data_IF_742027180753
#
_entry.id   IF_742027180753
#
_cell.length_a   1.000
_cell.length_b   1.000
_cell.length_c   1.000
_cell.angle_alpha   90.00
_cell.angle_beta   90.00
_cell.angle_gamma   90.00
#
_symmetry.space_group_name_H-M   'P 1'
#
loop_
_entity.id
_entity.type
_entity.pdbx_description
1 polymer ?
#
# COMPACT_ATOMS: atom_id res chain seq x y z
N UNK A 1 -53.82 -7.50 69.06
CA UNK A 1 -53.07 -8.18 69.68
C UNK A 1 -52.18 -8.87 67.95
N UNK A 2 -51.47 -8.26 67.35
CA UNK A 2 -50.47 -8.33 66.27
C UNK A 2 -49.58 -8.95 66.34
N UNK A 3 -49.17 -10.17 65.81
CA UNK A 3 -47.88 -10.63 65.56
C UNK A 3 -47.33 -10.76 64.43
N UNK A 4 -45.86 -10.13 63.99
CA UNK A 4 -45.48 -9.98 63.13
C UNK A 4 -44.51 -11.70 63.18
N UNK A 5 -44.94 -12.12 61.97
CA UNK A 5 -44.34 -13.27 61.74
C UNK A 5 -42.11 -12.60 61.26
N UNK A 6 -41.94 -14.06 61.36
CA UNK A 6 -40.18 -13.99 61.97
C UNK A 6 -39.70 -13.98 60.23
N UNK A 7 -39.24 -13.09 60.04
CA UNK A 7 -37.91 -12.43 59.04
C UNK A 7 -37.12 -13.38 59.30
N UNK A 8 -36.93 -14.60 58.45
CA UNK A 8 -35.95 -15.15 57.52
C UNK A 8 -34.96 -14.60 57.10
N UNK A 9 -34.09 -14.02 57.86
CA UNK A 9 -32.62 -13.69 56.99
C UNK A 9 -31.89 -14.52 55.61
N UNK A 10 -32.60 -14.46 54.54
CA UNK A 10 -32.20 -14.45 52.69
C UNK A 10 -30.42 -14.39 53.24
N UNK A 11 -29.75 -15.58 53.31
CA UNK A 11 -28.06 -14.74 53.23
C UNK A 11 -27.97 -14.56 51.36
N UNK A 12 -27.91 -13.45 51.30
CA UNK A 12 -27.15 -13.41 50.05
C UNK A 12 -25.66 -13.85 49.72
N UNK A 13 -25.79 -14.43 49.43
CA UNK A 13 -24.09 -15.74 48.90
C UNK A 13 -24.08 -14.87 47.79
N UNK A 14 -23.37 -13.53 48.55
CA UNK A 14 -22.58 -13.11 46.89
C UNK A 14 -21.46 -13.56 46.24
N UNK A 15 -21.19 -14.95 45.85
CA UNK A 15 -20.42 -15.52 45.52
C UNK A 15 -20.21 -15.05 44.41
N UNK A 16 -19.18 -13.63 44.10
CA UNK A 16 -18.65 -13.50 43.04
C UNK A 16 -17.61 -14.36 42.26
N UNK A 17 -18.31 -15.37 41.55
CA UNK A 17 -17.41 -15.67 40.48
C UNK A 17 -16.63 -14.86 40.09
N UNK A 18 -15.23 -14.84 40.17
CA UNK A 18 -14.22 -14.24 39.95
C UNK A 18 -14.50 -14.79 37.94
N UNK A 19 -15.18 -14.54 37.19
CA UNK A 19 -14.95 -15.73 36.00
C UNK A 19 -13.64 -14.68 35.01
N UNK A 20 -12.45 -15.43 35.27
CA UNK A 20 -11.10 -15.06 34.38
C UNK A 20 -11.51 -15.29 33.60
N UNK A 21 -11.25 -13.69 32.33
CA UNK A 21 -12.25 -13.71 31.02
C UNK A 21 -10.88 -14.87 29.72
N UNK A 22 -11.58 -15.74 29.67
CA UNK A 22 -10.68 -16.38 28.35
C UNK A 22 -9.72 -15.54 27.71
N UNK A 23 -8.58 -16.36 27.42
CA UNK A 23 -7.59 -15.55 26.74
C UNK A 23 -8.03 -14.61 25.03
N UNK A 24 -8.87 -15.40 24.99
CA UNK A 24 -9.50 -14.94 23.24
C UNK A 24 -10.19 -13.80 23.70
N UNK A 25 -11.04 -13.81 24.58
CA UNK A 25 -11.69 -12.83 24.89
C UNK A 25 -11.02 -11.28 25.71
N UNK A 26 -9.97 -11.84 25.82
CA UNK A 26 -8.78 -10.52 26.97
C UNK A 26 -8.14 -10.20 25.03
N UNK A 27 -8.05 -11.00 24.37
CA UNK A 27 -7.19 -10.57 23.00
C UNK A 27 -8.29 -9.28 22.35
N UNK A 28 -9.76 -9.81 22.31
CA UNK A 28 -10.84 -8.79 22.22
C UNK A 28 -11.35 -7.93 22.30
N UNK A 29 -10.84 -7.56 23.86
CA UNK A 29 -11.02 -6.54 24.55
C UNK A 29 -9.86 -5.28 24.21
N UNK A 30 -8.84 -5.82 23.78
CA UNK A 30 -7.49 -5.86 23.72
C UNK A 30 -7.37 -4.95 22.31
N UNK A 31 -8.14 -5.42 21.28
CA UNK A 31 -8.31 -5.50 19.55
C UNK A 31 -9.55 -3.86 20.15
N UNK A 32 -10.63 -4.08 20.42
CA UNK A 32 -11.60 -3.09 20.81
C UNK A 32 -11.27 -1.87 21.23
N UNK A 33 -10.44 -2.02 22.40
CA UNK A 33 -9.78 -0.65 23.42
C UNK A 33 -9.13 -0.15 21.93
N UNK A 34 -8.19 -1.03 21.16
CA UNK A 34 -6.92 -0.44 20.69
C UNK A 34 -8.01 0.74 19.38
N UNK A 35 -8.68 -0.23 18.95
CA UNK A 35 -9.71 0.29 17.48
C UNK A 35 -9.86 1.77 18.42
N UNK A 36 -11.01 1.62 19.59
CA UNK A 36 -11.69 2.85 19.54
C UNK A 36 -10.45 4.05 19.93
N UNK A 37 -9.55 3.41 20.88
CA UNK A 37 -8.02 4.67 21.14
C UNK A 37 -8.10 5.37 19.45
N UNK A 38 -8.07 4.74 18.29
CA UNK A 38 -7.28 4.93 17.17
C UNK A 38 -8.35 5.69 16.48
N UNK A 39 -9.37 5.56 16.71
CA UNK A 39 -11.02 6.19 16.03
C UNK A 39 -10.90 7.59 16.61
N UNK A 40 -11.30 7.28 17.93
CA UNK A 40 -11.12 8.91 18.71
C UNK A 40 -10.62 9.99 18.27
N UNK A 41 -11.86 11.30 17.99
CA UNK A 41 -11.65 11.96 17.10
C UNK A 41 -10.10 12.80 17.11
N UNK A 42 -9.83 12.90 18.95
CA UNK A 42 -8.63 14.09 19.13
C UNK A 42 -7.31 13.38 19.02
N UNK A 43 -7.39 11.81 18.79
CA UNK A 43 -5.79 10.67 18.56
C UNK A 43 -5.22 11.21 17.61
N UNK A 44 -4.59 12.00 17.13
CA UNK A 44 -3.53 12.17 15.84
C UNK A 44 -3.24 10.51 15.02
N UNK A 45 -3.32 9.81 14.07
CA UNK A 45 -2.95 8.54 13.25
C UNK A 45 -1.80 9.24 13.03
N UNK A 46 -0.28 9.08 13.47
CA UNK A 46 1.15 9.33 12.77
C UNK A 46 1.49 7.67 12.46
N UNK A 47 2.50 7.91 11.25
CA UNK A 47 3.37 6.35 10.80
C UNK A 47 3.27 5.40 11.85
N UNK A 48 4.24 5.86 13.05
CA UNK A 48 4.31 5.19 14.16
C UNK A 48 3.00 4.61 15.02
N UNK A 49 2.49 5.39 15.10
CA UNK A 49 0.84 4.85 15.74
C UNK A 49 0.13 3.93 15.10
N UNK A 50 0.21 4.03 13.41
CA UNK A 50 -0.41 2.97 12.28
C UNK A 50 0.54 1.88 12.37
N UNK A 51 2.02 1.86 12.43
CA UNK A 51 2.83 0.85 12.84
C UNK A 51 1.87 -0.26 14.27
N UNK A 52 2.32 0.39 15.03
CA UNK A 52 1.84 -0.47 16.71
C UNK A 52 0.58 -1.06 16.50
N UNK A 53 -0.31 -0.39 15.90
CA UNK A 53 -1.85 -0.47 15.42
C UNK A 53 -2.00 -1.78 15.04
N UNK A 54 -1.19 -1.94 13.23
CA UNK A 54 -0.93 -2.85 12.59
C UNK A 54 -0.21 -4.43 13.41
N UNK A 55 0.51 -3.77 13.75
CA UNK A 55 1.70 -5.04 14.65
C UNK A 55 0.74 -5.86 15.37
N UNK A 56 0.11 -4.72 16.20
CA UNK A 56 -1.10 -5.27 17.78
C UNK A 56 -1.75 -6.29 17.16
N UNK A 57 -2.73 -5.91 16.01
CA UNK A 57 -3.66 -6.17 15.41
C UNK A 57 -3.42 -7.61 14.98
N UNK A 58 -2.49 -7.60 13.88
CA UNK A 58 -1.42 -8.70 13.41
C UNK A 58 -1.38 -9.83 14.62
N UNK A 59 -0.73 -9.70 15.71
CA UNK A 59 -0.61 -10.26 16.40
C UNK A 59 -1.63 -11.34 17.35
N UNK A 60 -2.65 -10.51 17.44
CA UNK A 60 -4.24 -10.95 17.99
C UNK A 60 -4.93 -11.10 16.99
N UNK A 61 -4.67 -10.78 15.66
CA UNK A 61 -5.04 -12.08 14.76
C UNK A 61 -6.46 -11.68 14.03
N UNK A 62 -6.96 -10.14 14.79
CA UNK A 62 -8.22 -9.29 14.29
C UNK A 62 -7.55 -8.16 13.46
N UNK A 63 -8.16 -8.93 12.01
CA UNK A 63 -7.22 -8.35 10.66
C UNK A 63 -8.81 -7.50 9.98
N UNK A 64 -9.55 -7.87 10.76
CA UNK A 64 -11.12 -6.69 10.23
C UNK A 64 -10.85 -5.84 10.07
N UNK A 65 -10.17 -4.91 11.04
CA UNK A 65 -10.50 -3.49 11.38
C UNK A 65 -9.24 -2.91 10.72
N UNK A 66 -8.46 -3.63 10.05
CA UNK A 66 -7.18 -2.99 9.13
C UNK A 66 -7.46 -2.15 8.02
N UNK A 67 -8.42 -2.53 7.76
CA UNK A 67 -8.72 -1.93 6.14
C UNK A 67 -9.68 -0.37 6.71
N UNK A 68 -10.41 -0.44 7.81
CA UNK A 68 -11.05 0.80 8.11
C UNK A 68 -10.24 1.92 8.60
N UNK A 69 -8.67 1.17 9.57
CA UNK A 69 -8.28 2.25 10.01
C UNK A 69 -6.94 2.78 9.38
N UNK A 70 -6.70 2.16 7.89
CA UNK A 70 -5.69 3.08 7.00
C UNK A 70 -6.75 3.65 6.19
N UNK A 71 -8.11 3.81 6.18
CA UNK A 71 -8.93 4.58 5.24
C UNK A 71 -9.04 5.87 6.54
N UNK A 72 -8.95 5.58 7.65
CA UNK A 72 -9.03 6.62 8.90
C UNK A 72 -7.67 7.45 8.80
N UNK A 73 -6.61 6.99 8.37
CA UNK A 73 -5.08 7.30 8.49
C UNK A 73 -5.39 8.61 7.45
N UNK A 74 -5.96 8.54 6.05
CA UNK A 74 -6.02 9.60 5.12
C UNK A 74 -6.80 10.45 5.47
N UNK A 75 -8.20 10.30 6.02
CA UNK A 75 -9.66 11.20 6.38
C UNK A 75 -9.90 11.74 7.10
N UNK A 76 -9.06 11.53 8.23
CA UNK A 76 -9.23 11.69 9.88
C UNK A 76 -9.00 13.44 9.85
N UNK A 77 -9.72 14.09 11.08
CA UNK A 77 -9.22 15.40 11.04
C UNK A 77 -8.52 15.38 11.98
N UNK A 78 -7.30 16.64 12.04
CA UNK A 78 -6.24 16.77 12.80
C UNK A 78 -6.96 17.57 13.95
N UNK A 79 -6.64 17.69 14.93
CA UNK A 79 -7.18 18.41 16.41
C UNK A 79 -5.97 19.90 16.20
N UNK A 80 -6.18 21.14 15.65
CA UNK A 80 -5.68 22.12 15.75
C UNK A 80 -5.78 22.94 17.41
N UNK A 81 -4.13 22.97 17.88
CA UNK A 81 -4.74 23.74 19.12
C UNK A 81 -4.97 24.95 19.16
N UNK A 82 -5.93 25.55 19.25
CA UNK A 82 -6.42 27.00 19.52
C UNK A 82 -6.46 27.71 20.96
N UNK A 83 -6.82 28.74 20.96
CA UNK A 83 -7.05 29.91 22.10
C UNK A 83 -8.07 29.49 22.82
N UNK A 84 -8.90 28.26 22.31
CA UNK A 84 -10.71 28.07 22.61
C UNK A 84 -10.79 26.57 22.59
N UNK A 85 -11.83 26.00 21.95
CA UNK A 85 -12.33 24.65 22.22
C UNK A 85 -11.63 24.13 20.60
N UNK A 86 -11.37 23.13 20.64
CA UNK A 86 -10.53 22.44 20.48
C UNK A 86 -10.94 22.21 18.65
N UNK A 87 -10.52 22.63 17.52
CA UNK A 87 -10.44 23.14 16.30
C UNK A 87 -10.45 21.98 15.54
N UNK A 88 -11.33 20.96 14.95
CA UNK A 88 -10.52 20.15 14.08
C UNK A 88 -10.49 20.55 12.56
N UNK A 89 -9.03 20.35 12.17
CA UNK A 89 -8.86 20.90 10.80
C UNK A 89 -8.71 19.62 9.54
N UNK A 90 -10.16 19.59 8.66
CA UNK A 90 -10.67 18.50 7.77
C UNK A 90 -9.00 18.18 7.07
N UNK A 91 -8.89 16.91 6.77
CA UNK A 91 -7.39 16.75 6.22
C UNK A 91 -8.19 16.24 4.61
N UNK A 92 -7.20 16.57 3.40
CA UNK A 92 -6.98 16.34 2.42
C UNK A 92 -6.82 14.65 2.11
N UNK A 93 -7.72 13.84 1.87
CA UNK A 93 -7.29 12.80 2.08
C UNK A 93 -6.64 12.01 0.72
N UNK A 94 -6.69 12.80 -0.34
CA UNK A 94 -5.81 12.51 -2.07
C UNK A 94 -4.26 13.32 -1.36
N UNK A 95 -3.96 13.51 -0.82
CA UNK A 95 -2.58 14.57 -0.93
C UNK A 95 -1.41 13.33 -0.46
N UNK A 96 -0.45 13.29 -1.27
CA UNK A 96 0.60 12.76 -0.79
C UNK A 96 1.35 12.26 0.05
N UNK A 97 1.26 13.07 1.04
CA UNK A 97 1.49 13.28 2.56
C UNK A 97 1.12 11.87 3.30
N UNK A 98 -0.13 11.97 3.21
CA UNK A 98 -1.16 10.96 3.73
C UNK A 98 -0.96 9.61 3.18
N UNK A 99 -0.13 9.36 2.20
CA UNK A 99 -0.26 7.95 1.63
C UNK A 99 0.83 7.14 2.56
N UNK A 100 -0.28 5.50 3.02
CA UNK A 100 0.50 4.86 3.74
C UNK A 100 1.26 4.29 3.00
N UNK A 101 2.79 4.01 3.78
CA UNK A 101 4.18 3.53 3.42
C UNK A 101 3.71 1.93 2.96
N UNK A 102 4.48 1.93 1.58
CA UNK A 102 4.29 0.43 1.55
C UNK A 102 5.01 -0.82 1.69
N UNK A 103 5.72 -0.22 2.99
CA UNK A 103 6.40 -1.38 4.10
C UNK A 103 5.20 -1.49 5.07
N UNK A 104 4.16 -0.76 5.48
CA UNK A 104 3.75 -0.81 6.40
C UNK A 104 2.38 -1.30 5.60
N UNK A 105 1.95 -1.00 4.34
CA UNK A 105 0.53 -1.89 4.13
C UNK A 105 1.08 -3.38 3.42
N UNK A 106 2.34 -3.61 3.33
CA UNK A 106 2.63 -5.22 3.14
C UNK A 106 2.97 -5.83 4.52
N UNK A 107 2.89 -4.92 5.65
CA UNK A 107 3.33 -6.15 6.76
C UNK A 107 0.92 -6.20 7.37
N UNK A 108 0.36 -5.20 6.49
CA UNK A 108 -1.23 -5.87 7.33
C UNK A 108 -1.47 -6.27 6.05
N UNK A 109 -1.06 -6.71 4.82
CA UNK A 109 -1.29 -7.80 3.89
C UNK A 109 -1.12 -8.97 4.28
N UNK A 110 0.26 -9.09 4.56
CA UNK A 110 0.76 -10.47 5.14
C UNK A 110 0.24 -10.83 6.65
N UNK A 111 -0.59 -9.91 7.22
CA UNK A 111 -1.12 -10.64 8.62
C UNK A 111 -2.84 -10.63 8.13
N UNK A 112 -3.47 -10.15 7.02
CA UNK A 112 -4.43 -10.38 6.48
C UNK A 112 -4.66 -12.04 5.77
N UNK A 113 -3.29 -12.13 4.59
CA UNK A 113 -2.65 -13.37 4.44
C UNK A 113 -2.86 -14.90 5.58
N UNK A 114 -2.12 -14.34 6.41
CA UNK A 114 -1.74 -15.53 7.65
C UNK A 114 -3.53 -15.76 8.44
N UNK A 115 -4.64 -14.36 8.43
CA UNK A 115 -5.48 -14.86 8.76
C UNK A 115 -6.41 -15.48 8.25
N UNK A 116 -5.92 -15.76 6.58
CA UNK A 116 -7.11 -15.92 5.80
C UNK A 116 -8.22 -15.14 5.32
N UNK A 117 -8.33 -13.92 5.89
CA UNK A 117 -9.08 -13.04 5.23
C UNK A 117 -9.19 -12.76 3.89
N UNK A 118 -10.08 -12.85 2.91
CA UNK A 118 -9.47 -12.20 2.03
C UNK A 118 -10.59 -10.98 1.50
N UNK A 119 -11.76 -10.98 2.42
CA UNK A 119 -12.02 -9.37 2.51
C UNK A 119 -10.97 -8.22 3.19
N UNK A 120 -10.80 -8.80 4.11
CA UNK A 120 -9.43 -7.69 4.79
C UNK A 120 -8.24 -7.51 3.58
N UNK A 121 -8.10 -8.48 3.16
CA UNK A 121 -7.01 -8.42 2.40
C UNK A 121 -7.24 -7.42 1.12
N UNK A 122 -8.27 -7.97 0.24
CA UNK A 122 -8.76 -6.75 -0.66
C UNK A 122 -9.10 -5.45 -0.10
N UNK A 123 -9.87 -5.00 1.01
CA UNK A 123 -10.02 -3.97 1.83
C UNK A 123 -8.81 -3.20 2.17
N UNK A 124 -7.29 -3.64 2.68
CA UNK A 124 -6.06 -3.05 2.44
C UNK A 124 -5.57 -2.76 1.22
N UNK A 125 -5.70 -3.15 0.49
CA UNK A 125 -5.31 -2.72 -0.92
C UNK A 125 -5.86 -1.37 -1.32
N UNK A 126 -7.14 -2.08 -1.38
CA UNK A 126 -8.32 -0.20 -1.70
C UNK A 126 -7.98 0.57 -0.99
N UNK A 127 -7.73 0.77 0.31
CA UNK A 127 -7.32 1.37 1.32
C UNK A 127 -6.00 2.45 1.17
N UNK A 128 -4.95 1.60 0.52
CA UNK A 128 -3.66 2.25 0.18
C UNK A 128 -3.30 2.14 -1.47
N UNK A 129 -2.89 0.54 -2.10
CA UNK A 129 -2.05 1.01 -3.45
C UNK A 129 -3.75 1.92 -4.27
N UNK A 130 -4.62 1.56 -3.90
CA UNK A 130 -5.71 2.09 -5.07
C UNK A 130 -6.17 3.65 -4.49
N UNK A 131 -5.14 4.53 -3.48
CA UNK A 131 -5.98 5.95 -2.89
C UNK A 131 -4.83 6.44 -4.28
N UNK A 132 -5.40 8.45 -4.11
CA UNK A 132 -4.81 9.33 -5.04
C UNK A 132 -3.81 9.59 -4.26
N UNK A 133 -3.78 9.44 -2.90
CA UNK A 133 -2.99 9.98 -2.39
C UNK A 133 -1.72 8.88 -2.68
N UNK A 134 -1.66 7.41 -2.48
CA UNK A 134 -0.35 6.57 -3.27
C UNK A 134 -0.35 6.88 -4.68
N UNK A 135 -1.09 7.53 -5.55
CA UNK A 135 -0.47 7.67 -6.63
C UNK A 135 0.25 9.10 -7.17
N UNK A 136 0.30 9.75 -6.11
CA UNK A 136 0.57 10.97 -6.15
C UNK A 136 2.10 11.10 -5.28
N UNK A 137 2.10 10.41 -4.52
CA UNK A 137 3.51 9.89 -3.67
C UNK A 137 4.05 8.95 -4.88
N UNK A 138 3.59 8.16 -5.03
CA UNK A 138 4.63 7.15 -5.98
C UNK A 138 5.03 8.15 -7.50
N UNK A 139 3.85 9.37 -7.81
CA UNK A 139 5.13 10.36 -8.86
C UNK A 139 6.20 10.74 -8.51
N UNK A 140 5.65 11.34 -6.84
CA UNK A 140 6.62 12.39 -6.53
C UNK A 140 8.10 11.39 -6.01
N UNK A 141 8.06 10.66 -5.80
CA UNK A 141 9.26 9.26 -5.23
C UNK A 141 10.02 8.63 -6.57
N UNK A 142 8.85 8.30 -7.29
CA UNK A 142 9.29 7.43 -8.63
C UNK A 142 9.76 8.24 -9.67
N UNK A 143 8.92 9.21 -10.18
CA UNK A 143 9.50 10.03 -11.46
C UNK A 143 10.17 11.55 -10.56
N UNK A 144 10.63 12.09 -9.17
CA UNK A 144 10.88 13.28 -8.94
C UNK A 144 12.72 12.91 -9.30
N UNK A 145 13.32 11.80 -8.65
CA UNK A 145 14.81 11.70 -8.95
C UNK A 145 15.02 11.14 -10.89
N UNK A 146 14.37 10.37 -11.02
CA UNK A 146 14.69 10.64 -13.13
C UNK A 146 14.43 11.77 -13.48
N UNK A 147 13.53 12.78 -13.76
CA UNK A 147 13.08 14.19 -13.76
C UNK A 147 14.24 15.18 -13.65
N UNK A 148 14.82 15.05 -12.45
CA UNK A 148 15.82 15.89 -12.27
C UNK A 148 17.02 15.56 -12.66
N UNK A 149 17.29 14.75 -12.93
CA UNK A 149 18.31 13.85 -14.05
C UNK A 149 18.36 14.17 -15.16
N UNK A 150 17.12 14.41 -15.92
CA UNK A 150 16.82 14.92 -17.25
C UNK A 150 17.17 16.44 -17.13
N UNK A 151 16.88 17.14 -16.18
CA UNK A 151 17.18 18.61 -16.09
C UNK A 151 18.50 18.98 -16.20
N UNK A 152 19.09 18.03 -15.01
CA UNK A 152 20.71 18.36 -14.68
C UNK A 152 21.62 17.80 -15.77
N UNK A 153 20.78 17.03 -16.61
CA UNK A 153 21.97 16.27 -17.51
C UNK A 153 22.45 17.51 -18.43
N UNK A 154 22.06 18.61 -19.12
CA UNK A 154 22.86 19.66 -19.58
C UNK A 154 23.44 20.06 -19.60
N UNK A 155 23.59 20.52 -18.60
CA UNK A 155 24.37 21.65 -17.30
C UNK A 155 25.23 20.78 -17.34
N UNK A 156 25.26 19.48 -16.32
CA UNK A 156 26.78 18.98 -16.40
C UNK A 156 27.29 18.08 -17.43
N UNK A 157 26.50 17.73 -18.52
CA UNK A 157 27.27 18.03 -19.99
C UNK A 157 27.79 18.94 -20.63
N UNK A 158 27.53 19.98 -20.78
CA UNK A 158 28.41 21.75 -21.32
C UNK A 158 29.88 21.97 -20.22
N UNK A 159 29.12 21.17 -18.65
CA UNK A 159 30.34 21.97 -17.79
C UNK A 159 31.26 20.82 -18.25
N UNK A 160 31.06 19.62 -18.31
CA UNK A 160 31.99 18.74 -18.71
C UNK A 160 32.67 18.71 -20.21
N UNK A 161 32.22 19.27 -21.17
CA UNK A 161 32.52 19.78 -22.52
C UNK A 161 33.44 20.87 -22.30
N UNK A 162 33.28 21.68 -21.81
CA UNK A 162 33.91 23.15 -21.68
C UNK A 162 35.38 22.29 -21.08
N UNK A 163 35.53 21.77 -20.20
CA UNK A 163 36.48 21.26 -19.40
C UNK A 163 37.50 20.46 -20.33
N UNK A 164 36.61 19.32 -21.38
CA UNK A 164 37.52 18.77 -22.01
C UNK A 164 38.03 19.23 -23.27
N UNK A 165 37.31 20.47 -23.96
CA UNK A 165 37.85 20.87 -24.81
C UNK A 165 39.31 22.01 -24.68
N UNK A 166 39.86 22.48 -23.55
CA UNK A 166 40.78 23.14 -22.75
C UNK A 166 42.36 21.67 -23.47
N UNK A 167 41.38 20.24 -23.88
CA UNK A 167 42.67 19.62 -24.07
C UNK A 167 42.54 18.96 -25.37
N UNK A 168 42.06 19.93 -26.41
CA UNK A 168 42.43 19.82 -27.53
C UNK A 168 42.58 20.84 -28.19
N UNK A 169 44.16 21.14 -29.51
CA UNK A 169 43.83 22.25 -29.94
C UNK A 169 44.06 22.67 -31.47
N UNK A 170 42.84 21.32 -31.91
CA UNK A 170 42.55 21.40 -33.78
C UNK A 170 41.27 22.10 -33.86
N UNK A 171 40.54 22.40 -32.69
CA UNK A 171 39.06 23.39 -33.10
C UNK A 171 39.21 24.72 -32.44
N UNK A 172 38.41 25.39 -32.95
CA UNK A 172 37.93 26.46 -31.73
C UNK A 172 37.23 26.15 -30.59
N UNK A 173 37.65 26.68 -29.79
CA UNK A 173 36.92 26.34 -28.17
C UNK A 173 35.54 26.12 -28.26
N UNK A 174 34.68 27.08 -28.72
CA UNK A 174 33.55 27.32 -28.82
C UNK A 174 32.63 26.28 -29.96
N UNK A 175 33.48 25.52 -30.76
CA UNK A 175 33.11 24.86 -31.72
C UNK A 175 33.28 23.53 -31.39
N UNK A 176 34.60 23.15 -30.34
CA UNK A 176 34.94 21.93 -29.50
C UNK A 176 34.07 21.95 -28.46
N UNK A 177 33.64 22.93 -27.60
CA UNK A 177 32.85 22.40 -26.36
C UNK A 177 31.18 22.20 -27.40
N UNK A 178 30.86 22.88 -28.06
CA UNK A 178 29.59 22.48 -28.88
C UNK A 178 28.79 20.96 -29.31
N UNK A 179 30.09 20.65 -30.09
CA UNK A 179 30.25 19.26 -30.78
C UNK A 179 30.72 18.23 -29.82
N UNK A 180 31.28 18.53 -28.82
CA UNK A 180 31.00 17.31 -27.54
C UNK A 180 29.47 17.40 -26.67
N UNK A 181 29.39 18.40 -26.29
CA UNK A 181 27.94 18.80 -25.61
C UNK A 181 27.31 17.68 -26.43
N UNK A 182 27.18 17.77 -27.74
CA UNK A 182 25.62 17.39 -29.03
C UNK A 182 26.30 15.48 -28.54
N UNK A 183 27.55 15.24 -29.12
CA UNK A 183 27.98 13.77 -28.68
C UNK A 183 27.77 13.40 -27.32
N UNK A 184 28.05 13.63 -26.56
CA UNK A 184 27.75 13.32 -24.69
C UNK A 184 26.34 13.03 -24.51
N UNK A 185 25.40 14.54 -25.60
CA UNK A 185 24.16 14.17 -24.93
C UNK A 185 23.07 13.28 -25.81
N UNK A 186 23.77 12.90 -27.19
CA UNK A 186 23.36 12.42 -27.69
C UNK A 186 23.96 10.52 -26.93
N UNK A 187 24.69 10.34 -26.75
CA UNK A 187 24.60 9.31 -26.46
C UNK A 187 23.69 8.82 -24.82
N UNK A 188 23.87 9.56 -24.09
CA UNK A 188 23.51 9.38 -22.95
C UNK A 188 21.84 9.68 -23.29
N UNK A 189 21.67 10.70 -24.03
CA UNK A 189 20.06 10.81 -24.16
C UNK A 189 19.72 9.23 -25.00
N UNK A 190 20.14 9.06 -25.94
CA UNK A 190 19.63 7.33 -26.35
C UNK A 190 19.64 6.19 -24.94
N UNK A 191 21.05 6.01 -24.76
CA UNK A 191 21.24 5.33 -23.31
C UNK A 191 20.23 5.20 -22.32
N UNK A 192 19.57 6.24 -21.53
CA UNK A 192 18.37 6.74 -20.96
C UNK A 192 17.70 6.69 -21.63
N UNK A 193 17.53 7.08 -22.73
CA UNK A 193 16.19 6.06 -23.25
C UNK A 193 15.86 4.86 -23.08
N UNK A 194 16.43 3.85 -23.55
CA UNK A 194 16.66 2.64 -23.02
C UNK A 194 16.90 2.14 -22.32
N UNK A 195 17.16 2.59 -20.93
CA UNK A 195 16.93 2.19 -19.67
C UNK A 195 15.55 2.71 -19.38
N UNK A 196 14.74 3.77 -19.91
CA UNK A 196 13.37 4.10 -19.53
C UNK A 196 12.63 3.01 -20.03
N UNK A 197 12.56 2.54 -21.16
CA UNK A 197 11.95 1.45 -21.82
C UNK A 197 12.38 0.04 -21.15
N UNK A 198 13.67 -0.26 -20.56
CA UNK A 198 13.78 -1.27 -19.93
C UNK A 198 13.07 -1.36 -18.46
N UNK A 199 12.72 -0.04 -18.10
CA UNK A 199 11.74 -0.19 -16.69
C UNK A 199 10.23 -0.09 -17.08
N UNK A 200 10.16 0.60 -18.20
CA UNK A 200 8.63 0.43 -18.00
C UNK A 200 7.84 -0.61 -18.74
N UNK A 201 8.84 -1.38 -19.47
CA UNK A 201 8.58 -2.79 -19.84
C UNK A 201 8.95 -4.33 -18.87
N UNK A 202 9.81 -3.97 -17.74
CA UNK A 202 10.13 -4.53 -16.70
C UNK A 202 8.54 -5.86 -16.39
N UNK A 203 8.53 -7.25 -16.89
CA UNK A 203 7.09 -7.95 -16.31
C UNK A 203 7.90 -8.90 -15.40
N UNK A 204 8.66 -9.09 -14.86
CA UNK A 204 9.22 -10.26 -13.48
C UNK A 204 8.37 -10.91 -12.97
N UNK A 205 6.83 -9.71 -12.60
CA UNK A 205 6.61 -10.10 -11.38
C UNK A 205 5.36 -10.40 -11.25
N UNK A 206 4.63 -10.90 -12.67
CA UNK A 206 3.11 -11.59 -13.51
C UNK A 206 3.14 -12.70 -12.85
N UNK A 207 2.70 -13.40 -11.89
CA UNK A 207 2.89 -15.17 -11.80
C UNK A 207 1.26 -15.63 -12.49
N UNK A 208 0.42 -14.67 -11.32
CA UNK A 208 -1.23 -15.33 -11.48
C UNK A 208 -2.10 -14.09 -12.04
N UNK A 209 -2.06 -12.58 -11.82
CA UNK A 209 -2.41 -11.86 -12.45
C UNK A 209 -1.87 -10.86 -12.99
N UNK A 210 -2.16 -10.90 -14.46
CA UNK A 210 -1.96 -9.99 -15.79
C UNK A 210 -2.80 -8.74 -16.28
N UNK A 211 -2.11 -7.85 -16.90
CA UNK A 211 -2.70 -6.70 -16.99
C UNK A 211 -3.98 -7.16 -18.77
N UNK A 212 -4.83 -7.18 -18.75
CA UNK A 212 -6.01 -6.91 -19.44
C UNK A 212 -5.87 -6.78 -21.25
N UNK A 213 -5.59 -7.42 -21.87
CA UNK A 213 -5.32 -6.96 -23.49
C UNK A 213 -6.17 -5.55 -23.61
N UNK A 214 -5.17 -4.27 -24.15
CA UNK A 214 -5.81 -3.18 -24.35
C UNK A 214 -5.64 -1.79 -23.13
N UNK A 215 -5.50 -2.46 -22.12
CA UNK A 215 -4.19 -1.54 -21.21
C UNK A 215 -3.66 -0.86 -21.59
N UNK A 216 -3.56 0.72 -21.15
CA UNK A 216 -2.21 1.58 -21.35
C UNK A 216 -1.26 1.36 -20.76
N UNK A 217 0.09 1.58 -21.42
CA UNK A 217 1.24 1.42 -20.29
C UNK A 217 1.36 2.53 -18.79
N UNK A 218 1.14 4.01 -19.21
CA UNK A 218 0.66 4.68 -18.16
C UNK A 218 -0.46 3.97 -16.91
N UNK A 219 -1.33 3.39 -17.38
CA UNK A 219 -2.56 3.34 -16.39
C UNK A 219 -1.42 1.70 -15.99
N UNK A 220 -0.87 0.70 -16.50
CA UNK A 220 -0.38 -0.64 -15.61
C UNK A 220 0.91 -0.21 -14.75
N UNK A 221 1.36 1.20 -15.53
CA UNK A 221 2.91 1.59 -14.75
C UNK A 221 2.14 2.07 -13.26
N UNK A 222 0.87 3.04 -13.33
CA UNK A 222 0.07 3.77 -11.96
C UNK A 222 -0.05 2.58 -10.83
N UNK A 223 -0.87 1.73 -11.57
CA UNK A 223 -1.25 0.75 -10.90
C UNK A 223 -0.57 -0.72 -10.24
N UNK A 224 0.58 -0.69 -10.63
CA UNK A 224 1.63 -1.92 -10.85
C UNK A 224 1.56 -2.04 -9.42
N UNK A 225 1.81 -1.83 -7.86
CA UNK A 225 1.60 -2.23 -6.51
C UNK A 225 0.57 -2.84 -6.55
N UNK A 226 -0.62 -2.08 -7.02
CA UNK A 226 -2.18 -2.50 -6.63
C UNK A 226 -2.09 -4.06 -6.96
N UNK A 227 -1.53 -4.11 -8.34
CA UNK A 227 -1.32 -5.73 -9.40
C UNK A 227 -0.23 -6.32 -8.31
N UNK A 228 0.60 -6.37 -7.88
CA UNK A 228 1.59 -6.60 -7.58
C UNK A 228 1.38 -7.17 -6.07
N UNK A 229 0.30 -6.11 -5.08
CA UNK A 229 -0.10 -7.03 -4.56
C UNK A 229 -1.31 -7.65 -4.40
N UNK A 230 -2.34 -7.84 -5.13
CA UNK A 230 -3.28 -8.87 -5.77
C UNK A 230 -2.84 -10.37 -6.24
N UNK A 231 -1.71 -10.27 -7.13
CA UNK A 231 -1.04 -11.01 -7.55
C UNK A 231 -0.55 -12.00 -6.65
N UNK A 232 -0.22 -11.31 -5.47
CA UNK A 232 0.18 -11.85 -3.90
C UNK A 232 -0.81 -12.66 -3.41
N UNK A 233 -2.05 -12.14 -3.05
CA UNK A 233 -3.21 -12.10 -2.38
C UNK A 233 -3.49 -13.40 -3.00
N UNK A 234 -3.81 -13.58 -4.48
CA UNK A 234 -4.10 -14.55 -5.14
C UNK A 234 -3.36 -15.85 -4.90
N UNK A 235 -2.25 -15.71 -5.13
CA UNK A 235 -1.09 -16.50 -4.76
C UNK A 235 -1.11 -17.26 -3.63
N UNK A 236 -1.22 -16.22 -2.80
CA UNK A 236 -1.52 -16.83 -1.25
C UNK A 236 -3.02 -17.72 -0.51
N UNK A 237 -4.07 -17.06 -1.51
CA UNK A 237 -5.19 -17.99 -1.47
C UNK A 237 -5.95 -18.96 -2.30
N UNK A 238 -5.14 -19.09 -3.17
CA UNK A 238 -5.35 -20.00 -4.10
C UNK A 238 -4.21 -21.58 -4.07
N UNK A 239 -4.24 -22.09 -4.94
CA UNK A 239 -3.14 -23.33 -4.63
C UNK A 239 -1.77 -22.45 -5.20
N UNK A 240 -1.08 -23.32 -4.50
CA UNK A 240 0.67 -22.64 -4.67
C UNK A 240 1.15 -23.08 -6.31
N UNK A 241 0.67 -24.42 -7.11
CA UNK A 241 1.45 -25.35 -7.93
C UNK A 241 0.85 -24.55 -9.58
N UNK A 242 1.73 -24.46 -10.51
CA UNK A 242 1.23 -23.56 -11.37
C UNK A 242 0.66 -24.28 -12.14
N UNK A 243 0.82 -25.99 -12.17
CA UNK A 243 -0.27 -27.14 -12.91
C UNK A 243 -1.96 -26.48 -12.44
N UNK A 244 -1.97 -26.59 -11.31
CA UNK A 244 -3.31 -26.55 -10.65
C UNK A 244 -4.26 -24.94 -10.84
N UNK A 245 -3.16 -24.10 -11.34
CA UNK A 245 -3.95 -22.99 -11.26
C UNK A 245 -5.00 -22.64 -12.04
N UNK A 246 -6.17 -22.02 -12.20
CA UNK A 246 -7.73 -22.53 -12.57
C UNK A 246 -8.47 -23.23 -12.18
N UNK A 247 -8.19 -24.20 -11.54
CA UNK A 247 -8.98 -25.70 -10.85
C UNK A 247 -9.78 -24.96 -9.52
N UNK A 248 -9.08 -23.64 -9.17
CA UNK A 248 -9.83 -22.79 -8.01
C UNK A 248 -11.49 -22.53 -8.22
N UNK A 249 -12.66 -23.15 -7.29
CA UNK A 249 -13.76 -23.02 -7.03
C UNK A 249 -13.96 -22.83 -5.77
N UNK A 250 -14.69 -21.86 -5.46
CA UNK A 250 -14.87 -21.00 -4.01
C UNK A 250 -15.53 -19.64 -4.60
N UNK A 251 -16.90 -18.60 -3.63
CA UNK A 251 -17.36 -17.64 -3.14
C UNK A 251 -16.81 -16.57 -3.53
N UNK A 252 -15.31 -16.60 -2.27
CA UNK A 252 -14.39 -15.74 -1.66
C UNK A 252 -13.31 -15.49 -3.46
N UNK A 253 -13.07 -16.74 -4.39
CA UNK A 253 -12.14 -17.14 -4.94
C UNK A 253 -12.77 -16.38 -6.19
N UNK A 254 -13.94 -16.45 -6.74
CA UNK A 254 -14.97 -16.15 -7.25
C UNK A 254 -14.95 -14.50 -7.58
N UNK A 255 -15.33 -14.09 -6.11
CA UNK A 255 -15.41 -12.78 -5.65
C UNK A 255 -13.96 -11.55 -6.24
N UNK A 256 -12.74 -12.62 -5.75
CA UNK A 256 -11.42 -12.18 -6.08
C UNK A 256 -11.46 -11.93 -7.59
N UNK A 257 -11.81 -12.74 -7.93
CA UNK A 257 -11.74 -13.12 -10.13
C UNK A 257 -12.04 -11.71 -10.48
N UNK A 258 -13.64 -11.57 -9.89
CA UNK A 258 -14.27 -10.55 -10.36
C UNK A 258 -13.87 -9.20 -10.02
N UNK A 259 -13.48 -8.75 -8.73
CA UNK A 259 -13.13 -7.77 -8.32
C UNK A 259 -11.64 -7.19 -9.37
N UNK A 260 -10.87 -8.38 -9.29
CA UNK A 260 -9.38 -8.33 -10.31
C UNK A 260 -9.98 -7.66 -11.97
N UNK A 261 -11.08 -8.55 -12.37
CA UNK A 261 -11.92 -7.96 -13.94
C UNK A 261 -12.55 -6.62 -13.65
N UNK A 262 -12.99 -5.99 -12.89
CA UNK A 262 -13.13 -4.81 -12.34
C UNK A 262 -12.34 -4.07 -12.77
N UNK A 263 -10.93 -4.06 -12.64
CA UNK A 263 -9.47 -3.40 -12.65
C UNK A 263 -9.12 -3.59 -13.80
N UNK A 264 -9.58 -4.15 -14.84
CA UNK A 264 -8.65 -3.82 -15.93
C UNK A 264 -7.37 -5.33 -15.72
N UNK A 265 -7.38 -6.45 -15.13
CA UNK A 265 -6.50 -7.43 -15.23
C UNK A 265 -7.34 -8.80 -15.24
N UNK A 266 -6.29 -9.47 -15.16
CA UNK A 266 -6.73 -11.08 -15.63
C UNK A 266 -6.36 -11.81 -14.71
N UNK A 267 -7.18 -12.76 -13.96
CA UNK A 267 -6.86 -13.73 -13.18
C UNK A 267 -6.78 -14.67 -13.84
N UNK A 268 -5.64 -15.76 -13.90
CA UNK A 268 -5.07 -16.96 -14.56
C UNK A 268 -5.35 -17.03 -16.26
N UNK A 269 -4.73 -15.98 -16.96
CA UNK A 269 -4.43 -16.19 -17.65
C UNK A 269 -4.23 -17.35 -18.38
N UNK A 270 -5.53 -17.68 -19.52
CA UNK A 270 -5.21 -19.23 -20.51
C UNK A 270 -3.69 -18.71 -20.86
N UNK A 271 -3.37 -18.13 -22.12
CA UNK A 271 -1.70 -18.50 -22.43
C UNK A 271 -0.81 -18.65 -21.75
N UNK A 272 -0.88 -18.13 -20.79
CA UNK A 272 0.45 -18.02 -19.87
C UNK A 272 -0.35 -19.60 -18.70
N UNK A 273 -0.92 -20.32 -18.65
CA UNK A 273 -1.10 -21.28 -17.80
C UNK A 273 -0.22 -22.13 -18.39
N UNK A 274 0.61 -23.74 -17.66
CA UNK A 274 1.22 -24.28 -18.19
C UNK A 274 0.69 -25.76 -18.67
N UNK A 275 0.89 -26.19 -20.19
CA UNK A 275 0.24 -26.54 -20.51
C UNK A 275 -0.44 -26.31 -21.79
N UNK A 276 -0.71 -24.75 -22.09
CA UNK A 276 -1.60 -24.76 -23.50
C UNK A 276 -1.08 -24.06 -24.05
N UNK A 277 0.61 -24.17 -24.48
CA UNK A 277 1.47 -23.41 -25.77
C UNK A 277 1.88 -24.79 -26.77
#
# INVERSE_FOLDING_TARGET
>A
MDGPSSELTQSIDTTVVLDHPRPSELAERVSEAAFVIVSHPDVVITPQVLEIYLDTQARLGRVETLPHVLGLYASKPKPRRSRGPLQHLEQNPDRAANAVDPDLVDKALNAAIEAKNLDAAIGIIENSYATKAFIRAKLLKKALLPASAVVATPIAVYLLASNLSHLQNSLDQQTATAVATAGILAYVGFTGWMGALSVITQNDHMKRVTWAPGIPLKERWIHEEQRAALDKVACSFGFSQAHRFGEEEGADFQALREFILCKGMVLDRVELMEGMS
#
